data_IF_671209984903
#
_entry.id   IF_671209984903
#
_cell.length_a   1.000
_cell.length_b   1.000
_cell.length_c   1.000
_cell.angle_alpha   90.00
_cell.angle_beta   90.00
_cell.angle_gamma   90.00
#
_symmetry.space_group_name_H-M   'P 1'
#
loop_
_entity.id
_entity.type
_entity.pdbx_description
1 polymer ?
#
# COMPACT_ATOMS: atom_id res chain seq x y z
N UNK A 1 40.98 37.54 -26.53
CA UNK A 1 41.03 36.08 -26.01
C UNK A 1 41.24 37.06 -24.93
N UNK A 2 40.86 37.63 -23.73
CA UNK A 2 41.29 38.67 -22.61
C UNK A 2 40.03 38.64 -21.41
N UNK A 3 39.36 37.75 -21.29
CA UNK A 3 38.70 38.32 -20.24
C UNK A 3 37.70 36.66 -20.02
N UNK A 4 38.42 35.25 -19.88
CA UNK A 4 37.98 34.66 -19.06
C UNK A 4 37.73 34.52 -17.67
N UNK A 5 36.46 34.36 -16.70
CA UNK A 5 36.46 34.78 -15.74
C UNK A 5 36.47 33.20 -14.67
N UNK A 6 36.62 32.28 -15.97
CA UNK A 6 36.95 30.94 -15.32
C UNK A 6 38.35 30.61 -14.75
N UNK A 7 39.64 30.77 -15.13
CA UNK A 7 40.88 30.94 -15.32
C UNK A 7 41.36 30.75 -13.99
N UNK A 8 40.70 29.97 -12.71
CA UNK A 8 41.34 29.81 -11.69
C UNK A 8 40.21 28.81 -11.06
N UNK A 9 39.07 28.16 -11.73
CA UNK A 9 38.41 27.52 -10.99
C UNK A 9 38.19 26.04 -11.28
N UNK A 10 38.69 25.62 -10.24
CA UNK A 10 38.72 23.71 -10.29
C UNK A 10 37.48 22.95 -10.63
N UNK A 11 36.93 23.00 -12.06
CA UNK A 11 35.59 22.26 -12.43
C UNK A 11 34.07 23.05 -12.09
N UNK A 12 34.06 24.03 -12.31
CA UNK A 12 32.90 25.18 -11.78
C UNK A 12 31.65 23.62 -12.36
N UNK A 13 30.54 23.64 -11.95
CA UNK A 13 29.15 22.77 -12.00
C UNK A 13 28.34 23.91 -13.01
N UNK A 14 27.64 22.96 -14.16
CA UNK A 14 26.92 24.11 -14.30
C UNK A 14 26.04 25.30 -14.00
N UNK A 15 25.38 24.89 -12.92
CA UNK A 15 24.98 25.61 -12.38
C UNK A 15 25.64 27.01 -11.46
N UNK A 16 26.80 27.28 -11.24
CA UNK A 16 27.96 28.21 -11.22
C UNK A 16 28.50 28.81 -12.35
N UNK A 17 29.01 28.03 -13.21
CA UNK A 17 29.08 28.53 -14.84
C UNK A 17 27.90 29.53 -15.19
N UNK A 18 26.11 29.03 -15.27
CA UNK A 18 25.34 29.89 -15.06
C UNK A 18 25.20 31.44 -14.40
N UNK A 19 25.78 30.83 -12.89
CA UNK A 19 25.92 32.07 -12.30
C UNK A 19 27.00 33.11 -12.40
N UNK A 20 27.88 32.65 -12.98
CA UNK A 20 29.03 33.26 -12.66
C UNK A 20 28.98 34.52 -14.76
N UNK A 21 27.64 33.64 -15.18
CA UNK A 21 28.03 34.48 -16.30
C UNK A 21 26.10 35.20 -16.49
N UNK A 22 25.66 35.04 -15.16
CA UNK A 22 24.38 36.29 -14.66
C UNK A 22 23.27 35.46 -15.28
N UNK A 23 23.55 33.89 -15.22
CA UNK A 23 21.86 33.62 -16.39
C UNK A 23 21.57 32.63 -14.96
N UNK A 24 21.58 32.34 -14.19
CA UNK A 24 21.06 31.99 -12.97
C UNK A 24 19.58 31.69 -12.62
N UNK A 25 18.72 32.91 -13.18
CA UNK A 25 17.34 33.11 -12.68
C UNK A 25 16.90 32.77 -14.08
N UNK A 26 17.54 32.69 -15.02
CA UNK A 26 16.55 32.14 -16.81
C UNK A 26 16.26 31.10 -16.97
N UNK A 27 14.91 30.77 -16.59
CA UNK A 27 13.80 29.56 -17.07
C UNK A 27 14.29 28.92 -18.43
N UNK A 28 14.69 29.68 -19.61
CA UNK A 28 15.06 29.31 -20.81
C UNK A 28 16.45 30.25 -21.16
N UNK A 29 17.82 29.46 -21.81
CA UNK A 29 18.61 29.61 -22.96
C UNK A 29 18.67 30.02 -23.79
N UNK A 30 18.32 31.36 -24.71
CA UNK A 30 18.92 32.08 -25.70
C UNK A 30 19.75 31.46 -26.42
N UNK A 31 19.96 31.32 -27.95
CA UNK A 31 21.14 31.28 -28.51
C UNK A 31 22.39 31.99 -28.42
N UNK A 32 22.07 33.56 -28.05
CA UNK A 32 23.02 34.19 -28.16
C UNK A 32 22.98 34.32 -26.10
N UNK A 33 22.22 33.69 -25.36
CA UNK A 33 23.23 33.19 -24.24
C UNK A 33 23.97 32.38 -24.20
N UNK A 34 24.02 30.95 -25.08
CA UNK A 34 24.87 30.13 -25.67
C UNK A 34 26.10 30.45 -26.07
N UNK A 35 25.77 31.17 -27.02
CA UNK A 35 27.33 32.21 -27.59
C UNK A 35 28.12 32.89 -26.66
N UNK A 36 27.64 33.13 -25.54
CA UNK A 36 28.40 33.70 -24.95
C UNK A 36 29.16 32.39 -23.52
N UNK A 37 28.21 31.72 -23.28
CA UNK A 37 28.70 30.80 -22.58
C UNK A 37 29.22 29.56 -23.55
N UNK A 38 29.72 29.39 -24.28
CA UNK A 38 30.23 28.73 -25.70
C UNK A 38 31.97 28.92 -25.38
N UNK A 39 32.56 29.89 -25.28
CA UNK A 39 34.27 30.31 -25.24
C UNK A 39 34.27 29.37 -23.59
N UNK A 40 33.65 29.49 -22.36
CA UNK A 40 33.74 28.67 -21.42
C UNK A 40 33.57 27.40 -21.67
N UNK A 41 32.26 26.52 -21.85
CA UNK A 41 32.08 25.22 -21.82
C UNK A 41 33.23 24.81 -23.21
N UNK A 42 33.92 25.15 -23.94
CA UNK A 42 34.79 25.48 -24.75
C UNK A 42 36.44 24.91 -24.24
N UNK A 43 36.39 26.10 -23.26
CA UNK A 43 37.55 25.95 -22.76
C UNK A 43 37.59 24.74 -21.38
N UNK A 44 36.58 24.44 -20.79
CA UNK A 44 36.95 23.15 -19.76
C UNK A 44 36.58 21.73 -21.05
N UNK A 45 36.50 21.65 -22.05
CA UNK A 45 36.17 20.82 -22.84
C UNK A 45 37.70 20.65 -23.63
N UNK A 46 38.44 21.74 -24.01
CA UNK A 46 39.85 21.52 -24.53
C UNK A 46 41.17 21.59 -23.20
N UNK A 47 40.57 21.73 -22.39
CA UNK A 47 41.66 22.15 -21.29
C UNK A 47 41.62 20.85 -20.27
N UNK A 48 42.72 20.15 -19.43
CA UNK A 48 42.11 18.89 -19.01
C UNK A 48 42.00 18.74 -17.72
N UNK A 49 41.23 20.42 -17.48
CA UNK A 49 41.11 20.69 -15.66
C UNK A 49 39.65 19.50 -15.29
N UNK A 50 39.20 19.37 -16.13
CA UNK A 50 38.18 17.89 -15.64
C UNK A 50 38.32 16.85 -15.84
N UNK A 51 38.85 15.79 -15.49
CA UNK A 51 38.99 14.34 -15.21
C UNK A 51 37.16 14.09 -15.73
N UNK A 52 37.45 14.00 -16.70
CA UNK A 52 36.07 12.66 -16.98
C UNK A 52 36.33 11.75 -16.22
N UNK A 53 35.41 11.73 -15.24
CA UNK A 53 34.82 10.62 -14.17
C UNK A 53 34.17 9.66 -14.81
N UNK A 54 34.63 8.77 -15.67
CA UNK A 54 33.99 7.49 -16.18
C UNK A 54 32.88 7.38 -15.30
N UNK A 55 31.68 7.40 -15.29
CA UNK A 55 30.89 7.18 -14.46
C UNK A 55 31.16 5.44 -13.78
N UNK A 56 31.02 5.71 -12.39
CA UNK A 56 32.25 4.52 -11.31
C UNK A 56 31.12 3.41 -12.04
N UNK A 57 31.62 2.16 -12.62
CA UNK A 57 31.01 1.16 -12.73
C UNK A 57 30.13 0.48 -11.30
N UNK A 58 28.62 0.66 -11.83
CA UNK A 58 27.19 0.83 -10.24
C UNK A 58 28.10 0.13 -9.56
N UNK A 59 28.55 0.31 -8.51
CA UNK A 59 28.82 -0.47 -6.89
C UNK A 59 28.23 -1.97 -7.28
N UNK A 60 29.03 -3.15 -7.14
CA UNK A 60 27.93 -4.09 -7.73
C UNK A 60 26.80 -4.55 -6.32
N UNK A 61 25.84 -4.61 -6.57
CA UNK A 61 24.88 -5.08 -5.92
C UNK A 61 25.31 -5.36 -4.60
N UNK A 62 25.12 -5.12 -3.99
CA UNK A 62 25.84 -5.61 -2.65
C UNK A 62 25.09 -6.98 -2.09
N UNK A 63 25.02 -7.78 -2.03
CA UNK A 63 24.71 -9.22 -1.85
C UNK A 63 23.98 -9.00 -0.56
N UNK A 64 24.80 -8.02 0.50
CA UNK A 64 23.42 -7.63 1.37
C UNK A 64 21.84 -7.43 1.03
N UNK A 65 21.83 -6.41 0.23
CA UNK A 65 20.33 -6.07 -0.32
C UNK A 65 19.62 -7.19 -0.68
N UNK A 66 19.71 -8.38 -1.44
CA UNK A 66 19.18 -9.49 -1.59
C UNK A 66 18.91 -10.08 -0.17
N UNK A 67 19.58 -10.33 0.79
CA UNK A 67 19.45 -11.16 2.00
C UNK A 67 18.42 -10.14 2.58
N UNK A 68 18.81 -9.00 3.29
CA UNK A 68 17.60 -8.13 3.42
C UNK A 68 16.28 -8.18 2.89
N UNK A 69 16.33 -8.03 1.83
CA UNK A 69 14.95 -8.07 0.71
C UNK A 69 14.38 -9.53 0.80
N UNK A 70 14.98 -10.55 0.81
CA UNK A 70 14.36 -11.91 1.17
C UNK A 70 13.91 -12.10 2.26
N UNK A 71 14.57 -11.56 3.29
CA UNK A 71 14.74 -11.98 5.27
C UNK A 71 13.08 -10.92 5.81
N UNK A 72 12.98 -9.66 5.14
CA UNK A 72 11.61 -8.77 4.86
C UNK A 72 10.55 -9.46 4.49
N UNK A 73 10.55 -9.65 3.47
CA UNK A 73 9.53 -10.27 2.62
C UNK A 73 8.87 -11.78 3.23
N UNK A 74 9.82 -12.74 3.77
CA UNK A 74 9.74 -13.84 4.08
C UNK A 74 9.17 -13.08 5.37
N UNK A 75 9.55 -12.41 6.31
CA UNK A 75 8.76 -11.83 7.66
C UNK A 75 7.38 -11.41 7.46
N UNK A 76 7.07 -10.75 6.36
CA UNK A 76 5.88 -10.49 6.14
C UNK A 76 5.14 -11.42 5.75
N UNK A 77 5.55 -12.22 4.85
CA UNK A 77 4.38 -13.33 4.56
C UNK A 77 4.01 -14.23 5.71
N UNK A 78 5.24 -14.43 6.59
CA UNK A 78 5.04 -15.45 7.88
C UNK A 78 3.97 -14.61 8.83
N UNK A 79 3.92 -13.02 8.99
CA UNK A 79 3.37 -12.47 9.62
C UNK A 79 1.89 -12.56 9.17
N UNK A 80 1.49 -12.55 7.98
CA UNK A 80 0.31 -12.57 7.15
C UNK A 80 0.03 -14.06 7.60
N UNK A 81 0.70 -15.39 7.56
CA UNK A 81 0.35 -16.27 8.28
C UNK A 81 -0.08 -16.73 9.64
N UNK A 82 0.45 -15.73 10.35
CA UNK A 82 -0.10 -16.04 11.94
C UNK A 82 -1.25 -15.03 12.14
N UNK A 83 -1.48 -14.45 11.70
CA UNK A 83 -2.58 -13.54 11.23
C UNK A 83 -4.11 -15.10 10.78
N UNK A 84 -3.70 -15.80 10.65
CA UNK A 84 -4.61 -17.41 10.10
C UNK A 84 -4.54 -17.53 11.53
N UNK A 85 -3.04 -17.51 12.65
CA UNK A 85 -3.48 -19.03 13.93
C UNK A 85 -4.59 -17.95 14.86
N UNK A 86 -5.25 -16.40 14.58
CA UNK A 86 -5.70 -15.39 15.13
C UNK A 86 -7.26 -15.50 15.34
N UNK A 87 -7.63 -16.77 14.14
CA UNK A 87 -8.84 -16.94 13.78
C UNK A 87 -9.37 -17.16 15.22
N UNK A 88 -9.68 -18.28 15.64
CA UNK A 88 -10.28 -18.44 17.12
C UNK A 88 -10.40 -17.38 17.83
N UNK A 89 -9.44 -16.80 17.73
CA UNK A 89 -9.55 -15.18 18.35
C UNK A 89 -10.54 -14.05 17.97
N UNK A 90 -10.63 -14.18 16.41
CA UNK A 90 -12.16 -12.98 16.03
C UNK A 90 -12.94 -13.11 16.38
N UNK A 91 -13.60 -14.48 17.27
CA UNK A 91 -14.83 -14.61 17.79
C UNK A 91 -14.78 -13.77 19.14
N UNK A 92 -13.61 -13.58 19.77
CA UNK A 92 -13.91 -12.76 21.30
C UNK A 92 -14.08 -11.29 21.02
N UNK A 93 -14.77 -10.65 21.46
CA UNK A 93 -15.07 -9.19 22.14
C UNK A 93 -14.43 -8.52 21.79
N UNK A 94 -12.59 -8.37 22.44
CA UNK A 94 -11.75 -7.61 22.24
C UNK A 94 -10.97 -7.74 21.32
N UNK A 95 -11.30 -8.38 20.06
CA UNK A 95 -11.14 -8.82 18.70
C UNK A 95 -10.55 -7.33 18.09
N UNK A 96 -12.16 -6.87 17.38
CA UNK A 96 -12.35 -5.45 17.03
C UNK A 96 -11.54 -4.76 17.26
N UNK A 97 -10.94 -4.38 18.78
CA UNK A 97 -10.55 -3.52 19.06
C UNK A 97 -8.76 -3.25 18.56
N UNK A 98 -8.14 -4.50 18.88
CA UNK A 98 -6.78 -4.82 18.13
C UNK A 98 -7.16 -4.69 16.96
N UNK A 99 -8.01 -4.98 16.09
CA UNK A 99 -7.85 -4.80 14.41
C UNK A 99 -8.47 -3.69 14.50
N UNK A 100 -8.90 -2.38 15.06
CA UNK A 100 -9.15 -0.97 14.44
C UNK A 100 -7.22 -0.11 14.84
N UNK A 101 -6.85 -1.23 16.24
CA UNK A 101 -5.45 -0.51 16.13
C UNK A 101 -4.87 -1.28 15.06
N UNK A 102 -4.44 -1.98 14.45
CA UNK A 102 -3.97 -2.77 13.28
C UNK A 102 -3.88 -1.93 11.94
N UNK A 103 -5.00 -1.71 12.14
CA UNK A 103 -5.81 -1.07 10.59
C UNK A 103 -5.30 0.51 10.72
N UNK A 104 -5.70 0.80 11.92
CA UNK A 104 -5.04 2.34 12.18
C UNK A 104 -3.35 2.54 11.82
N UNK A 105 -2.78 1.90 12.19
CA UNK A 105 -1.14 1.51 12.31
C UNK A 105 -0.68 1.53 10.67
N UNK A 106 -1.97 0.59 10.16
CA UNK A 106 -1.54 0.13 8.95
C UNK A 106 -1.32 1.64 8.00
N UNK A 107 -2.42 2.35 8.20
CA UNK A 107 -3.11 3.92 7.92
C UNK A 107 -1.84 4.51 7.89
N UNK A 108 -1.10 4.68 9.11
CA UNK A 108 -0.46 5.87 9.79
C UNK A 108 1.18 5.15 8.95
N UNK A 109 1.51 4.44 8.71
CA UNK A 109 2.66 4.06 8.10
C UNK A 109 2.79 3.94 6.83
N UNK A 110 1.51 3.32 5.96
CA UNK A 110 1.79 3.90 4.25
C UNK A 110 1.71 5.25 3.92
N UNK A 111 0.20 6.16 4.26
CA UNK A 111 0.49 7.39 4.50
C UNK A 111 1.65 8.17 4.56
N UNK A 112 2.45 7.66 5.58
CA UNK A 112 3.74 8.57 6.23
C UNK A 112 4.67 7.88 5.64
N UNK A 113 4.87 6.76 4.97
CA UNK A 113 5.88 6.03 3.83
C UNK A 113 6.04 6.60 2.44
N UNK A 114 4.58 6.38 2.22
CA UNK A 114 3.97 6.92 0.65
C UNK A 114 4.80 8.75 0.94
N UNK A 115 4.38 9.61 2.13
CA UNK A 115 4.44 11.14 1.96
C UNK A 115 5.96 11.61 2.04
N UNK A 116 6.65 10.64 3.18
CA UNK A 116 7.59 10.73 3.85
C UNK A 116 8.98 10.76 2.82
N UNK A 117 8.55 9.09 2.02
CA UNK A 117 9.93 8.66 1.20
C UNK A 117 9.94 8.36 0.02
N UNK A 118 8.87 7.75 -0.20
CA UNK A 118 8.41 7.52 -1.65
C UNK A 118 8.28 8.41 -2.90
N UNK A 119 7.27 9.39 -2.10
CA UNK A 119 7.13 10.52 -3.18
C UNK A 119 8.47 11.22 -3.15
N UNK A 120 8.95 11.66 -2.56
CA UNK A 120 10.34 12.97 -2.08
C UNK A 120 11.35 11.81 -2.98
N UNK A 121 11.50 10.82 -2.97
CA UNK A 121 12.25 10.27 -3.48
C UNK A 121 12.03 9.88 -4.74
N UNK A 122 10.88 9.55 -5.11
CA UNK A 122 10.46 9.66 -6.80
C UNK A 122 10.60 11.15 -7.54
N UNK A 123 10.83 11.95 -6.68
CA UNK A 123 10.73 13.53 -7.48
C UNK A 123 12.04 14.12 -7.44
N UNK A 124 13.17 13.50 -6.48
CA UNK A 124 14.59 13.09 -6.37
C UNK A 124 14.95 14.06 -5.16
N UNK A 125 13.94 15.02 -4.30
CA UNK A 125 14.25 15.45 -3.06
C UNK A 125 15.08 14.58 -2.49
N UNK A 126 16.18 15.58 -1.47
CA UNK A 126 16.85 15.04 -0.32
C UNK A 126 16.34 15.39 0.64
N UNK A 127 16.56 14.56 1.95
CA UNK A 127 15.80 15.18 3.14
C UNK A 127 16.90 16.08 3.88
N UNK A 128 17.98 15.88 3.42
CA UNK A 128 19.63 16.86 4.11
C UNK A 128 19.01 18.49 3.36
N UNK A 129 19.10 18.12 2.13
CA UNK A 129 19.55 19.28 1.60
C UNK A 129 18.22 20.32 1.02
N UNK A 130 16.64 19.79 1.38
CA UNK A 130 15.75 20.57 1.04
C UNK A 130 14.63 20.90 1.85
N UNK A 131 15.07 20.59 3.22
CA UNK A 131 14.07 20.58 4.38
C UNK A 131 12.98 20.04 4.29
N UNK A 132 12.38 19.51 3.30
CA UNK A 132 10.96 18.78 2.95
C UNK A 132 10.46 18.47 4.13
N UNK A 133 11.16 17.78 5.25
CA UNK A 133 10.77 16.47 5.44
C UNK A 133 9.32 17.52 6.60
N UNK A 134 9.62 18.46 7.32
CA UNK A 134 8.63 19.38 7.89
C UNK A 134 7.12 19.79 6.94
N UNK A 135 7.44 19.91 5.60
CA UNK A 135 6.25 20.08 4.49
C UNK A 135 5.67 18.81 4.73
N UNK A 136 5.99 17.61 4.65
CA UNK A 136 5.44 16.48 4.16
C UNK A 136 4.99 16.13 5.96
N UNK A 137 5.35 16.10 6.61
CA UNK A 137 4.86 16.32 8.12
C UNK A 137 3.81 17.09 7.96
N UNK A 138 3.35 18.95 7.77
CA UNK A 138 2.51 18.99 7.54
C UNK A 138 1.33 18.42 6.60
N UNK A 139 1.46 17.81 5.50
CA UNK A 139 0.49 16.99 4.70
C UNK A 139 -0.19 15.94 5.81
N UNK A 140 0.90 15.33 6.20
CA UNK A 140 -0.47 14.40 7.79
C UNK A 140 -1.21 15.03 8.42
N UNK A 141 -0.31 15.96 9.20
CA UNK A 141 -1.35 16.84 9.61
C UNK A 141 -1.93 17.44 9.24
N UNK A 142 -2.32 18.33 8.02
CA UNK A 142 -3.20 18.39 7.32
C UNK A 142 -4.73 17.54 7.39
N UNK A 143 -4.23 16.37 6.57
CA UNK A 143 -5.47 14.87 6.55
C UNK A 143 -5.37 14.89 8.34
N UNK A 144 -4.34 14.29 9.35
CA UNK A 144 -5.18 14.22 10.31
C UNK A 144 -5.93 15.20 11.29
N UNK A 145 -5.93 16.86 10.90
CA UNK A 145 -6.46 17.56 11.44
C UNK A 145 -7.91 17.62 11.21
N UNK A 146 -7.93 17.12 9.75
CA UNK A 146 -9.55 16.94 8.99
C UNK A 146 -9.92 15.33 9.27
N UNK A 147 -9.47 14.80 9.57
CA UNK A 147 -9.73 13.12 10.25
C UNK A 147 -10.17 13.55 11.87
N UNK A 148 -9.63 14.11 12.12
CA UNK A 148 -9.99 14.74 14.07
C UNK A 148 -11.29 15.53 13.99
N UNK A 149 -11.23 16.42 13.43
CA UNK A 149 -12.30 17.39 13.59
C UNK A 149 -13.55 16.72 12.99
N UNK A 150 -13.36 16.23 11.69
CA UNK A 150 -15.12 15.31 11.26
C UNK A 150 -15.53 14.01 12.47
N UNK A 151 -14.35 13.40 13.10
CA UNK A 151 -14.84 12.25 14.28
C UNK A 151 -15.72 12.91 15.64
N UNK A 152 -14.96 13.89 15.79
CA UNK A 152 -15.08 14.50 16.78
C UNK A 152 -16.51 15.41 16.66
N UNK A 153 -16.79 15.80 15.29
CA UNK A 153 -17.94 16.04 15.18
C UNK A 153 -18.96 15.18 14.88
N UNK A 154 -18.90 14.51 14.35
CA UNK A 154 -19.73 13.20 14.67
C UNK A 154 -20.46 12.39 15.51
N UNK A 155 -18.97 12.31 16.74
CA UNK A 155 -19.31 12.35 17.81
C UNK A 155 -20.00 13.09 18.71
N UNK A 156 -19.99 14.30 18.64
CA UNK A 156 -20.60 15.53 19.13
C UNK A 156 -21.81 15.85 18.48
N UNK A 157 -22.02 15.89 17.44
CA UNK A 157 -23.48 16.26 16.61
C UNK A 157 -24.62 15.06 16.96
N UNK A 158 -24.49 14.06 17.04
CA UNK A 158 -25.09 12.54 17.04
C UNK A 158 -25.52 12.36 15.48
N UNK A 159 -24.72 12.61 14.43
CA UNK A 159 -25.36 12.45 13.20
C UNK A 159 -25.81 11.42 12.59
N UNK A 160 -25.74 9.90 13.75
CA UNK A 160 -25.71 8.36 13.41
C UNK A 160 -27.22 8.34 13.61
N UNK A 161 -27.83 8.90 13.47
CA UNK A 161 -29.36 8.66 12.70
C UNK A 161 -30.07 8.95 11.58
N UNK A 162 -29.37 8.16 11.02
CA UNK A 162 -29.50 8.12 9.42
C UNK A 162 -30.33 7.16 9.53
N UNK A 163 -31.85 7.41 9.66
CA UNK A 163 -33.10 6.55 8.95
C UNK A 163 -32.52 6.52 7.45
N UNK A 164 -32.19 5.22 6.93
CA UNK A 164 -32.59 4.12 5.77
C UNK A 164 -34.32 3.98 5.51
N UNK A 165 -34.97 4.67 5.58
CA UNK A 165 -36.60 4.30 5.20
C UNK A 165 -35.89 4.03 3.55
N UNK A 166 -36.50 2.66 3.42
CA UNK A 166 -36.33 2.27 2.14
C UNK A 166 -37.98 2.51 1.90
N UNK A 167 -38.70 3.47 2.25
CA UNK A 167 -40.09 3.81 1.41
C UNK A 167 -40.13 2.89 -0.09
N UNK A 168 -40.58 1.99 -0.51
CA UNK A 168 -40.98 1.51 -1.35
C UNK A 168 -42.33 0.09 -0.97
N UNK A 169 -43.44 0.81 -0.60
CA UNK A 169 -44.73 -0.77 -1.04
C UNK A 169 -45.31 -0.09 -2.03
N UNK A 170 -45.96 -0.71 -3.03
CA UNK A 170 -47.16 -0.60 -3.46
C UNK A 170 -47.52 -2.17 -3.32
N UNK A 171 -48.84 -2.21 -2.30
CA UNK A 171 -50.08 -2.91 -3.04
C UNK A 171 -50.48 -3.99 -2.90
N UNK A 172 -51.09 -4.58 -2.64
CA UNK A 172 -51.57 -6.15 -2.22
C UNK A 172 -52.38 -6.56 -3.63
N UNK A 173 -52.14 -7.71 -4.09
CA UNK A 173 -53.46 -8.74 -4.51
C UNK A 173 -53.25 -10.14 -4.49
N UNK A 174 -53.63 -10.64 -3.24
CA UNK A 174 -54.60 -12.02 -2.62
C UNK A 174 -54.11 -13.45 -3.07
N UNK A 175 -54.81 -14.23 -2.89
CA UNK A 175 -54.45 -15.10 -1.72
C UNK A 175 -54.46 -16.50 -2.04
N UNK A 176 -53.47 -17.30 -1.61
CA UNK A 176 -54.24 -18.90 -0.68
C UNK A 176 -52.95 -19.30 0.25
N UNK A 177 -53.77 -19.63 1.40
CA UNK A 177 -53.54 -21.25 2.32
C UNK A 177 -52.20 -21.74 1.71
N UNK A 178 -51.12 -21.92 3.28
CA UNK A 178 -51.51 -23.60 4.15
C UNK A 178 -50.69 -23.37 5.53
N UNK A 179 -51.19 -23.62 6.26
CA UNK A 179 -50.41 -23.95 7.62
C UNK A 179 -49.35 -24.56 7.85
N UNK A 180 -48.20 -24.29 8.36
CA UNK A 180 -47.29 -25.21 9.28
C UNK A 180 -46.46 -25.04 10.30
N UNK A 181 -46.55 -24.87 11.41
CA UNK A 181 -45.78 -24.66 12.90
C UNK A 181 -44.21 -24.88 12.65
N UNK A 182 -43.71 -24.36 12.96
CA UNK A 182 -42.15 -24.36 13.06
C UNK A 182 -41.39 -23.43 14.22
N UNK A 183 -41.38 -23.90 15.62
CA UNK A 183 -40.33 -22.93 16.52
C UNK A 183 -39.09 -23.53 16.45
N UNK A 184 -37.94 -22.69 16.13
CA UNK A 184 -36.66 -23.31 16.48
C UNK A 184 -35.90 -21.77 16.52
N UNK A 185 -34.61 -21.66 17.32
CA UNK A 185 -34.67 -20.43 17.69
C UNK A 185 -33.32 -19.35 17.00
N UNK A 186 -33.78 -18.43 17.40
CA UNK A 186 -32.56 -17.29 16.86
C UNK A 186 -31.04 -17.50 17.33
N UNK A 187 -30.27 -17.76 16.35
CA UNK A 187 -28.74 -17.48 16.53
C UNK A 187 -28.14 -17.19 15.32
N UNK A 188 -28.03 -15.90 14.86
CA UNK A 188 -26.65 -15.73 13.91
C UNK A 188 -25.82 -14.35 13.98
N UNK A 189 -24.86 -14.11 14.99
CA UNK A 189 -23.47 -13.35 15.23
C UNK A 189 -22.67 -14.12 14.21
N UNK A 190 -23.01 -13.53 13.02
CA UNK A 190 -21.90 -13.87 12.01
C UNK A 190 -21.37 -11.69 11.91
N UNK A 191 -20.04 -11.64 12.02
CA UNK A 191 -19.36 -10.49 11.96
C UNK A 191 -19.67 -10.49 10.04
N UNK A 192 -20.79 -9.88 9.71
CA UNK A 192 -20.70 -9.44 8.28
C UNK A 192 -20.07 -7.93 7.95
N UNK A 193 -18.77 -8.37 7.61
CA UNK A 193 -17.52 -7.30 7.09
C UNK A 193 -17.93 -7.43 5.46
N UNK A 194 -19.58 -6.46 5.15
CA UNK A 194 -19.32 -6.45 3.79
C UNK A 194 -19.95 -5.00 2.92
N UNK A 195 -19.27 -4.33 2.24
CA UNK A 195 -19.32 -3.81 1.24
C UNK A 195 -18.29 -3.54 0.12
N UNK A 196 -18.43 -4.55 -0.78
CA UNK A 196 -17.79 -3.90 -2.21
C UNK A 196 -18.93 -3.63 -2.86
N UNK A 197 -18.90 -2.43 -3.50
CA UNK A 197 -20.21 -2.26 -4.52
C UNK A 197 -20.32 -3.26 -5.92
N UNK A 198 -21.68 -3.73 -5.52
CA UNK A 198 -21.45 -4.62 -7.07
C UNK A 198 -21.80 -3.71 -8.04
N UNK A 199 -20.94 -3.71 -9.39
CA UNK A 199 -20.84 -3.35 -10.52
C UNK A 199 -22.31 -4.26 -11.24
N UNK A 200 -23.75 -3.83 -11.34
CA UNK A 200 -24.48 -4.27 -12.24
C UNK A 200 -23.96 -4.35 -13.58
N UNK A 201 -24.26 -5.82 -13.86
CA UNK A 201 -24.02 -6.25 -15.71
C UNK A 201 -25.20 -6.84 -15.56
N UNK A 202 -26.41 -6.81 -16.11
CA UNK A 202 -27.60 -7.38 -16.76
C UNK A 202 -27.22 -8.71 -17.54
N UNK A 203 -28.77 -9.71 -17.38
CA UNK A 203 -29.49 -10.86 -17.61
C UNK A 203 -28.29 -11.12 -19.13
N UNK A 204 -28.59 -12.27 -19.02
CA UNK A 204 -28.10 -13.44 -20.09
C UNK A 204 -28.46 -14.68 -20.44
N UNK A 205 -29.86 -14.75 -20.12
CA UNK A 205 -30.49 -16.63 -20.64
C UNK A 205 -29.49 -18.12 -19.66
N UNK A 206 -30.65 -18.75 -19.78
CA UNK A 206 -30.66 -20.12 -19.45
C UNK A 206 -29.84 -21.02 -20.57
N UNK A 207 -29.42 -22.09 -20.40
CA UNK A 207 -29.28 -23.42 -20.75
C UNK A 207 -29.16 -24.04 -19.77
N UNK A 208 -30.54 -25.29 -19.66
CA UNK A 208 -30.69 -26.56 -18.74
C UNK A 208 -29.77 -27.56 -19.92
N UNK A 209 -29.19 -28.31 -19.45
CA UNK A 209 -28.69 -29.47 -19.74
C UNK A 209 -28.32 -30.21 -18.81
N UNK A 210 -29.09 -31.96 -18.63
CA UNK A 210 -28.46 -33.06 -18.34
C UNK A 210 -27.42 -34.00 -17.62
N UNK A 211 -27.05 -34.20 -16.54
CA UNK A 211 -25.82 -34.89 -16.28
C UNK A 211 -25.40 -36.16 -16.87
N UNK A 212 -24.34 -36.19 -17.69
CA UNK A 212 -23.49 -37.64 -18.81
C UNK A 212 -22.82 -38.17 -17.38
N UNK A 213 -23.02 -39.40 -17.35
CA UNK A 213 -22.15 -40.20 -16.16
C UNK A 213 -20.97 -40.27 -17.57
N UNK A 214 -19.41 -40.08 -16.80
CA UNK A 214 -18.15 -40.73 -17.59
C UNK A 214 -17.37 -40.96 -16.01
N UNK A 215 -16.58 -42.62 -15.54
CA UNK A 215 -15.68 -43.16 -15.66
C UNK A 215 -14.64 -43.02 -15.04
N UNK A 216 -13.87 -43.62 -14.35
CA UNK A 216 -12.70 -43.42 -12.71
C UNK A 216 -11.38 -43.10 -13.70
N UNK A 217 -11.12 -41.91 -14.02
CA UNK A 217 -9.91 -41.54 -14.56
C UNK A 217 -8.58 -41.07 -13.21
N UNK A 218 -7.45 -41.84 -12.83
CA UNK A 218 -6.78 -41.70 -12.29
C UNK A 218 -6.27 -39.94 -12.13
N UNK A 219 -6.96 -39.49 -11.54
CA UNK A 219 -6.27 -37.94 -10.92
C UNK A 219 -5.31 -37.95 -9.83
N UNK A 220 -4.10 -37.29 -10.12
CA UNK A 220 -3.20 -36.84 -9.18
C UNK A 220 -4.17 -35.86 -8.24
N UNK A 221 -4.42 -35.58 -7.61
CA UNK A 221 -5.57 -35.02 -6.90
C UNK A 221 -4.71 -34.33 -5.69
N UNK A 222 -4.11 -33.36 -5.63
CA UNK A 222 -3.33 -32.83 -4.46
C UNK A 222 -4.43 -32.74 -3.75
N UNK A 223 -4.02 -33.45 -1.92
CA UNK A 223 -4.97 -33.11 -1.13
C UNK A 223 -5.44 -31.72 -0.64
N UNK A 224 -4.67 -30.70 -0.55
CA UNK A 224 -4.85 -29.60 -0.46
C UNK A 224 -6.17 -28.88 -1.26
N UNK A 225 -6.52 -29.45 -2.37
CA UNK A 225 -8.00 -28.92 -3.04
C UNK A 225 -8.95 -29.85 -2.69
N UNK A 226 -9.37 -30.68 -1.29
CA UNK A 226 -10.24 -31.45 -1.28
C UNK A 226 -11.42 -30.21 -0.84
N UNK A 227 -12.13 -29.77 -1.45
CA UNK A 227 -13.20 -28.93 -0.88
C UNK A 227 -14.26 -28.91 -2.17
N UNK A 228 -14.97 -27.89 -2.45
CA UNK A 228 -16.16 -28.15 -3.57
C UNK A 228 -15.58 -27.36 -4.86
N UNK A 229 -15.76 -27.78 -5.92
CA UNK A 229 -15.43 -27.70 -6.86
C UNK A 229 -15.22 -26.11 -7.35
N UNK A 230 -14.03 -25.75 -7.73
CA UNK A 230 -13.27 -24.64 -7.91
C UNK A 230 -14.20 -24.10 -8.85
N UNK A 231 -15.30 -24.96 -9.67
CA UNK A 231 -16.01 -24.34 -10.72
C UNK A 231 -17.20 -23.24 -10.07
N UNK A 232 -17.68 -23.51 -9.18
CA UNK A 232 -18.64 -23.31 -8.02
C UNK A 232 -18.20 -21.94 -7.40
N UNK A 233 -17.08 -21.55 -7.32
CA UNK A 233 -16.54 -20.04 -6.52
C UNK A 233 -16.77 -18.85 -7.23
N UNK A 234 -17.50 -17.99 -6.29
CA UNK A 234 -18.09 -16.80 -6.85
C UNK A 234 -16.83 -16.04 -7.59
N UNK A 235 -17.36 -15.34 -8.80
CA UNK A 235 -16.08 -15.01 -9.34
C UNK A 235 -15.38 -14.06 -8.70
N UNK A 236 -16.25 -12.83 -7.59
CA UNK A 236 -15.47 -12.03 -6.33
C UNK A 236 -14.39 -12.89 -6.16
N UNK A 237 -13.43 -13.93 -5.53
CA UNK A 237 -12.75 -14.86 -5.75
C UNK A 237 -11.47 -14.61 -6.00
N UNK A 238 -11.79 -14.70 -7.37
CA UNK A 238 -10.66 -14.68 -8.41
C UNK A 238 -10.89 -13.53 -8.37
N UNK A 239 -11.48 -12.25 -8.24
CA UNK A 239 -11.14 -10.27 -8.54
C UNK A 239 -9.90 -10.56 -7.39
N UNK A 240 -10.70 -10.75 -6.31
CA UNK A 240 -10.13 -10.63 -4.70
C UNK A 240 -7.99 -11.30 -4.93
N UNK A 241 -8.10 -12.61 -5.05
CA UNK A 241 -6.90 -13.11 -5.02
C UNK A 241 -5.97 -12.43 -6.32
N UNK A 242 -6.48 -11.86 -7.70
CA UNK A 242 -5.77 -11.32 -8.24
C UNK A 242 -5.38 -9.98 -8.37
N UNK A 243 -6.14 -9.03 -7.57
CA UNK A 243 -6.02 -7.74 -6.92
C UNK A 243 -4.61 -7.78 -5.89
N UNK A 244 -4.87 -8.66 -5.21
CA UNK A 244 -4.24 -9.52 -3.74
C UNK A 244 -2.72 -9.78 -4.82
N UNK A 245 -2.81 -10.93 -5.12
CA UNK A 245 -1.38 -10.95 -6.15
C UNK A 245 -0.73 -9.89 -6.79
N UNK A 246 -2.15 -8.80 -7.30
CA UNK A 246 -0.83 -7.36 -8.02
C UNK A 246 -0.18 -6.30 -6.98
N UNK A 247 -0.96 -6.44 -5.79
CA UNK A 247 -0.48 -5.29 -4.64
C UNK A 247 0.60 -6.32 -4.47
N UNK A 248 0.60 -7.31 -4.10
CA UNK A 248 1.85 -7.99 -3.35
C UNK A 248 2.91 -8.00 -4.08
N UNK A 249 3.10 -7.74 -6.00
CA UNK A 249 3.85 -7.42 -6.38
C UNK A 249 4.28 -6.18 -6.21
N UNK A 250 3.65 -5.34 -6.37
CA UNK A 250 4.09 -3.80 -5.95
C UNK A 250 4.76 -3.51 -4.94
N UNK A 251 4.72 -4.26 -3.47
CA UNK A 251 5.24 -4.20 -2.62
C UNK A 251 6.28 -4.74 -2.32
N UNK A 252 6.14 -5.96 -3.24
CA UNK A 252 7.79 -6.85 -3.26
C UNK A 252 8.89 -5.47 -4.50
N UNK A 253 8.22 -5.03 -5.29
CA UNK A 253 8.64 -3.58 -6.08
C UNK A 253 9.51 -2.57 -5.52
N UNK A 254 8.60 -2.26 -4.49
CA UNK A 254 8.72 -0.80 -3.57
C UNK A 254 10.54 -1.47 -2.52
N UNK A 255 10.10 -2.85 -1.95
CA UNK A 255 10.82 -3.42 -1.17
C UNK A 255 11.68 -3.54 -1.80
N UNK A 256 12.36 -3.84 -3.02
CA UNK A 256 13.51 -4.34 -3.51
C UNK A 256 14.45 -3.00 -3.89
N UNK A 257 13.24 -2.28 -4.60
CA UNK A 257 13.99 -0.73 -4.90
C UNK A 257 14.30 0.32 -3.66
N UNK A 258 13.55 0.13 -2.44
CA UNK A 258 13.97 0.50 -1.30
C UNK A 258 15.48 0.28 -1.14
N UNK A 259 15.67 -1.27 -0.67
CA UNK A 259 16.78 -1.55 -0.14
C UNK A 259 18.12 -0.93 -1.20
N UNK A 260 17.71 -1.13 -2.51
CA UNK A 260 18.61 -0.69 -3.49
C UNK A 260 19.75 1.03 -3.53
N UNK A 261 18.46 1.86 -2.66
CA UNK A 261 18.52 3.03 -2.34
C UNK A 261 19.46 3.35 -0.83
N UNK A 262 18.61 2.70 -0.15
CA UNK A 262 19.29 2.57 1.35
C UNK A 262 18.72 1.47 2.55
N UNK A 263 19.80 1.00 3.22
CA UNK A 263 19.26 -0.30 3.96
C UNK A 263 18.04 0.40 4.73
N UNK A 264 18.17 1.89 5.38
CA UNK A 264 16.99 2.21 6.35
C UNK A 264 16.03 2.92 5.24
N UNK A 265 15.78 2.97 4.41
CA UNK A 265 14.71 2.98 3.04
C UNK A 265 13.79 1.88 2.86
N UNK A 266 15.08 0.91 2.87
CA UNK A 266 14.30 -0.59 2.87
C UNK A 266 13.44 -1.09 3.72
N UNK A 267 14.22 -0.55 5.04
CA UNK A 267 13.33 -1.30 6.23
C UNK A 267 11.95 -0.70 6.98
N UNK A 268 12.48 0.87 6.44
CA UNK A 268 11.09 1.81 6.34
C UNK A 268 9.76 1.11 5.69
N UNK A 269 10.18 1.10 4.33
CA UNK A 269 8.91 0.10 3.42
C UNK A 269 8.84 -1.01 3.53
N UNK A 270 9.63 -2.02 3.87
CA UNK A 270 8.96 -3.07 5.08
C UNK A 270 8.22 -3.00 5.83
N UNK A 271 8.81 -2.28 7.03
CA UNK A 271 8.07 -2.12 8.14
C UNK A 271 6.40 -1.38 7.24
N UNK A 272 6.55 -0.14 6.41
CA UNK A 272 4.50 0.24 6.17
C UNK A 272 4.08 -0.69 6.09
N UNK A 273 4.73 -1.73 5.14
CA UNK A 273 3.64 -3.20 4.44
C UNK A 273 3.65 -3.96 5.61
N UNK A 274 4.38 -4.55 5.81
CA UNK A 274 4.03 -5.39 7.20
C UNK A 274 2.87 -4.96 8.18
N UNK A 275 3.49 -3.53 8.56
CA UNK A 275 1.79 -3.15 9.25
C UNK A 275 0.40 -2.83 8.62
N UNK A 276 0.54 -3.23 7.17
CA UNK A 276 -0.54 -3.13 6.26
C UNK A 276 -1.06 -4.90 5.81
N UNK A 277 -0.24 -5.87 5.70
CA UNK A 277 -0.35 -6.94 5.58
C UNK A 277 -1.26 -8.12 6.02
N UNK A 278 -0.92 -7.53 8.02
CA UNK A 278 -1.81 -8.13 8.95
C UNK A 278 -3.04 -7.90 9.01
N UNK A 279 -3.81 -6.44 8.81
CA UNK A 279 -5.17 -6.60 8.76
C UNK A 279 -5.65 -6.78 6.97
N UNK A 280 -5.00 -6.66 6.15
CA UNK A 280 -5.24 -7.30 4.87
C UNK A 280 -5.43 -8.55 4.61
N UNK A 281 -4.26 -9.34 4.57
CA UNK A 281 -4.27 -11.08 4.63
C UNK A 281 -5.87 -11.50 5.63
N UNK A 282 -5.94 -10.98 6.81
CA UNK A 282 -6.80 -11.81 7.40
C UNK A 282 -8.61 -11.38 6.98
N UNK A 283 -8.41 -10.24 6.35
CA UNK A 283 -9.56 -9.72 5.74
C UNK A 283 -10.01 -10.22 4.45
N UNK A 284 -8.62 -10.67 3.40
CA UNK A 284 -9.32 -11.42 2.25
C UNK A 284 -9.41 -12.95 2.88
N UNK A 285 -9.13 -13.44 3.81
CA UNK A 285 -9.15 -14.71 4.09
C UNK A 285 -10.53 -14.60 4.64
N UNK A 286 -10.94 -13.93 5.43
CA UNK A 286 -12.35 -13.67 6.11
C UNK A 286 -13.71 -14.13 4.66
N UNK A 287 -13.28 -12.96 3.40
CA UNK A 287 -13.56 -13.33 2.59
C UNK A 287 -13.80 -14.49 1.60
N UNK A 288 -13.21 -14.79 1.28
CA UNK A 288 -12.50 -16.09 0.52
C UNK A 288 -13.38 -17.24 1.45
N UNK A 289 -13.67 -17.02 2.69
CA UNK A 289 -14.18 -18.36 3.19
C UNK A 289 -15.82 -17.68 3.06
N UNK A 290 -16.07 -16.90 3.04
CA UNK A 290 -17.42 -15.97 2.90
C UNK A 290 -17.91 -16.18 1.31
N UNK A 291 -16.96 -16.60 0.55
CA UNK A 291 -17.37 -16.45 -1.19
C UNK A 291 -17.31 -18.13 -0.97
N UNK A 292 -17.06 -18.83 -0.02
CA UNK A 292 -17.25 -20.66 -0.14
C UNK A 292 -16.12 -21.59 0.35
N UNK A 293 -14.79 -20.71 -0.05
CA UNK A 293 -13.43 -21.49 0.08
C UNK A 293 -13.76 -22.11 1.21
N UNK A 294 -13.63 -23.68 1.66
CA UNK A 294 -12.68 -24.45 2.82
C UNK A 294 -11.82 -23.44 3.02
N UNK A 295 -11.39 -23.20 4.73
CA UNK A 295 -10.04 -23.00 4.74
C UNK A 295 -8.68 -23.25 4.29
N UNK A 296 -8.21 -24.82 4.03
CA UNK A 296 -7.42 -25.15 2.95
C UNK A 296 -7.43 -24.25 1.73
N UNK A 297 -8.21 -24.15 1.45
CA UNK A 297 -8.65 -23.54 -0.04
C UNK A 297 -7.97 -22.10 0.07
N UNK A 298 -8.82 -21.67 0.90
CA UNK A 298 -8.82 -20.05 1.45
C UNK A 298 -6.61 -19.38 1.30
N UNK A 299 -6.33 -20.46 2.61
CA UNK A 299 -4.70 -20.23 2.59
C UNK A 299 -3.63 -20.81 1.95
N UNK A 300 -4.21 -21.88 1.01
CA UNK A 300 -3.40 -21.87 -0.38
C UNK A 300 -3.62 -20.76 -1.38
N UNK A 301 -4.87 -19.93 -1.33
CA UNK A 301 -4.96 -18.39 -2.40
C UNK A 301 -4.65 -17.29 -2.22
N UNK A 302 -4.22 -17.11 -0.78
CA UNK A 302 -3.55 -16.20 0.06
C UNK A 302 -2.39 -15.84 -0.19
N UNK A 303 -1.58 -17.64 0.15
CA UNK A 303 -0.16 -17.62 -0.12
C UNK A 303 0.48 -17.86 -1.29
N UNK A 304 -0.25 -18.49 -2.42
CA UNK A 304 -0.51 -17.56 -3.61
C UNK A 304 -0.32 -16.62 -3.93
N UNK A 305 -0.60 -15.49 -3.64
CA UNK A 305 -0.93 -14.33 -4.31
C UNK A 305 0.28 -14.11 -3.36
N UNK A 306 0.95 -14.02 -2.25
CA UNK A 306 1.68 -13.43 -1.20
C UNK A 306 3.29 -13.75 -1.68
N UNK A 307 3.96 -14.94 -2.80
CA UNK A 307 4.68 -15.37 -3.57
C UNK A 307 4.87 -14.14 -4.62
N UNK A 308 3.73 -13.80 -5.27
CA UNK A 308 4.02 -12.48 -6.29
C UNK A 308 5.07 -11.14 -5.07
N UNK A 309 4.89 -11.56 -4.36
CA UNK A 309 5.76 -10.32 -3.45
C UNK A 309 7.50 -10.76 -3.40
N UNK A 310 7.69 -11.87 -3.70
CA UNK A 310 8.89 -12.21 -3.88
C UNK A 310 9.36 -12.27 -5.75
N UNK A 311 8.48 -12.09 -6.37
CA UNK A 311 8.38 -11.81 -7.75
C UNK A 311 8.79 -10.16 -7.96
N UNK A 312 8.16 -9.47 -7.39
CA UNK A 312 7.99 -7.78 -7.06
C UNK A 312 9.73 -7.52 -6.72
N UNK A 313 10.28 -7.89 -5.47
CA UNK A 313 11.44 -7.73 -4.91
C UNK A 313 12.36 -8.06 -5.91
N UNK A 314 12.67 -9.27 -6.42
CA UNK A 314 13.61 -9.67 -7.95
C UNK A 314 13.73 -8.61 -8.63
N UNK A 315 12.20 -8.34 -9.19
CA UNK A 315 12.36 -6.77 -10.30
C UNK A 315 12.41 -5.73 -9.56
N UNK A 316 12.37 -5.47 -8.08
CA UNK A 316 12.74 -4.18 -7.91
C UNK A 316 14.05 -4.33 -7.53
N UNK A 317 14.35 -5.06 -6.95
CA UNK A 317 16.12 -5.20 -7.36
C UNK A 317 17.15 -4.77 -8.22
N UNK A 318 16.82 -5.85 -9.43
CA UNK A 318 16.88 -5.46 -10.71
C UNK A 318 16.86 -4.47 -11.68
N UNK A 319 15.23 -3.59 -11.33
CA UNK A 319 15.16 -2.69 -12.26
C UNK A 319 15.67 -1.38 -11.24
N UNK A 320 15.52 -1.65 -9.80
CA UNK A 320 16.46 -0.52 -8.87
C UNK A 320 17.98 -0.07 -8.69
N UNK A 321 18.72 -1.23 -9.75
CA UNK A 321 20.19 -1.05 -9.58
C UNK A 321 20.32 -0.46 -11.34
N UNK A 322 19.11 -0.88 -12.09
CA UNK A 322 19.59 -0.41 -13.63
C UNK A 322 19.09 0.88 -14.37
N UNK A 323 17.78 1.02 -13.73
CA UNK A 323 16.61 2.41 -13.89
C UNK A 323 16.01 2.94 -13.07
N UNK A 324 16.84 4.05 -12.85
CA UNK A 324 16.30 4.73 -11.66
C UNK A 324 15.45 4.86 -11.01
N UNK A 325 15.55 4.15 -9.87
CA UNK A 325 14.53 3.80 -8.20
C UNK A 325 12.93 4.63 -8.59
N UNK A 326 13.04 5.99 -9.01
CA UNK A 326 12.08 6.64 -8.36
C UNK A 326 10.85 6.56 -9.50
N UNK A 327 11.02 5.75 -10.86
CA UNK A 327 9.75 5.35 -11.15
C UNK A 327 8.78 4.53 -10.69
N UNK A 328 9.63 3.72 -9.89
CA UNK A 328 9.08 2.49 -8.86
C UNK A 328 8.57 2.88 -7.40
N UNK A 329 9.03 4.06 -7.17
CA UNK A 329 8.59 4.57 -5.92
C UNK A 329 7.48 5.72 -5.84
N UNK A 330 7.31 6.15 -7.28
CA UNK A 330 5.97 6.91 -7.92
C UNK A 330 5.23 6.11 -8.09
N UNK A 331 5.09 4.81 -8.63
CA UNK A 331 4.02 3.86 -8.57
C UNK A 331 3.92 3.28 -7.18
N UNK A 332 4.43 3.12 -6.30
CA UNK A 332 4.50 2.62 -4.67
C UNK A 332 3.63 3.49 -4.08
N UNK A 333 4.29 4.48 -4.08
CA UNK A 333 3.94 5.79 -3.65
C UNK A 333 2.17 5.89 -3.76
N UNK A 334 1.71 6.23 -4.87
CA UNK A 334 0.17 6.43 -5.56
C UNK A 334 -0.37 4.93 -5.02
N UNK A 335 0.25 3.76 -4.98
CA UNK A 335 -0.57 2.87 -4.29
C UNK A 335 -0.89 2.70 -3.06
N UNK A 336 0.55 3.22 -2.21
CA UNK A 336 0.65 3.46 -0.56
C UNK A 336 -0.80 4.25 -0.35
N UNK A 337 -0.81 5.29 -0.96
CA UNK A 337 -2.20 6.24 -0.62
C UNK A 337 -3.26 5.59 -0.96
N UNK A 338 -3.32 4.97 -2.09
CA UNK A 338 -4.72 4.54 -2.53
C UNK A 338 -5.27 3.61 -1.12
N UNK A 339 -4.54 2.50 -0.98
CA UNK A 339 -4.66 1.54 -0.06
C UNK A 339 -4.80 1.92 1.44
N UNK A 340 -3.98 3.09 1.89
CA UNK A 340 -4.48 3.73 2.80
C UNK A 340 -5.84 4.55 3.37
N UNK A 341 -5.61 5.60 1.91
CA UNK A 341 -6.94 6.60 1.99
C UNK A 341 -8.37 5.95 1.41
N UNK A 342 -8.28 4.95 0.44
CA UNK A 342 -9.83 4.61 -0.18
C UNK A 342 -9.95 2.98 0.29
N UNK A 343 -8.77 2.04 0.83
CA UNK A 343 -9.46 0.76 1.80
C UNK A 343 -9.20 0.61 2.49
N UNK A 344 -8.29 0.92 3.74
CA UNK A 344 -7.92 0.47 4.86
C UNK A 344 -9.00 1.53 5.86
N UNK A 345 -8.64 3.09 5.10
CA UNK A 345 -9.47 3.94 5.98
C UNK A 345 -10.80 4.09 6.36
N UNK A 346 -11.59 3.71 5.06
CA UNK A 346 -13.33 3.41 5.15
C UNK A 346 -13.55 2.55 5.84
N UNK A 347 -12.50 1.01 6.19
CA UNK A 347 -12.23 0.22 6.67
C UNK A 347 -12.35 0.35 8.42
N UNK A 348 -11.72 1.01 8.53
CA UNK A 348 -11.48 1.36 9.65
C UNK A 348 -12.67 2.36 10.44
N UNK A 349 -13.34 3.19 10.20
CA UNK A 349 -14.43 3.85 10.37
C UNK A 349 -15.52 3.11 10.33
N UNK A 350 -15.80 2.06 9.51
CA UNK A 350 -16.96 0.84 9.29
C UNK A 350 -16.83 0.05 10.68
N UNK A 351 -15.72 -0.27 11.16
CA UNK A 351 -15.67 -1.12 12.56
C UNK A 351 -16.14 -0.23 13.45
N UNK A 352 -15.79 1.05 13.22
CA UNK A 352 -16.19 2.02 14.70
C UNK A 352 -17.60 2.30 14.43
N UNK A 353 -18.49 2.29 13.49
CA UNK A 353 -19.65 2.97 13.36
C UNK A 353 -20.37 1.97 13.78
N UNK A 354 -20.15 0.50 13.54
CA UNK A 354 -21.04 -0.43 13.88
C UNK A 354 -21.17 -0.58 15.82
N UNK A 355 -20.31 0.03 16.33
CA UNK A 355 -20.69 0.48 18.01
C UNK A 355 -21.97 1.10 18.26
N UNK A 356 -22.72 0.35 18.80
CA UNK A 356 -24.05 1.06 18.89
C UNK A 356 -23.97 1.88 20.27
N UNK A 357 -23.23 1.48 21.27
CA UNK A 357 -23.04 2.60 22.44
C UNK A 357 -21.80 3.59 22.72
N UNK A 358 -22.18 4.64 22.78
CA UNK A 358 -21.74 6.52 22.61
C UNK A 358 -19.57 6.09 23.42
N UNK A 359 -20.24 4.96 24.26
CA UNK A 359 -18.73 5.03 25.33
C UNK A 359 -17.96 4.25 24.49
N UNK A 360 -18.51 3.31 23.58
CA UNK A 360 -17.53 2.30 22.93
C UNK A 360 -17.16 3.08 21.34
N UNK A 361 -18.18 3.71 20.93
CA UNK A 361 -17.68 4.67 19.83
C UNK A 361 -16.26 5.73 20.45
N UNK A 362 -16.32 6.11 21.29
CA UNK A 362 -15.24 7.29 22.05
C UNK A 362 -13.90 5.79 22.07
N UNK A 363 -14.13 5.03 22.45
CA UNK A 363 -12.93 3.70 22.86
C UNK A 363 -12.35 3.75 21.08
N UNK A 364 -13.15 3.18 20.62
CA UNK A 364 -12.42 3.00 19.04
C UNK A 364 -12.09 4.09 18.58
N UNK A 365 -12.58 5.28 18.73
CA UNK A 365 -12.14 7.01 18.34
C UNK A 365 -10.57 6.79 18.80
N UNK A 366 -10.06 6.64 20.11
CA UNK A 366 -8.89 6.83 21.01
C UNK A 366 -7.97 5.66 20.42
N UNK A 367 -8.41 4.38 19.78
CA UNK A 367 -7.64 3.47 19.18
C UNK A 367 -7.51 4.08 17.96
N UNK A 368 -7.80 4.40 17.38
CA UNK A 368 -7.68 5.04 15.66
C UNK A 368 -7.01 5.61 15.55
N UNK A 369 -6.21 6.70 16.51
CA UNK A 369 -5.50 7.75 17.04
C UNK A 369 -4.53 7.07 17.08
N UNK A 370 -5.02 6.28 18.40
CA UNK A 370 -3.55 5.63 18.97
C UNK A 370 -2.80 4.90 17.11
N UNK A 371 -3.07 4.10 16.84
CA UNK A 371 -2.55 2.93 15.80
C UNK A 371 -2.25 4.09 14.96
N UNK A 372 -2.85 5.18 14.58
CA UNK A 372 -2.54 6.27 12.98
C UNK A 372 -1.19 7.15 13.93
N UNK A 373 -1.64 7.76 14.71
CA UNK A 373 -0.24 8.51 15.29
C UNK A 373 1.02 7.84 15.48
N UNK A 374 0.64 6.45 16.23
CA UNK A 374 1.99 5.50 16.23
C UNK A 374 2.59 4.84 14.75
N UNK A 375 2.13 4.42 13.86
CA UNK A 375 2.28 4.61 12.56
C UNK A 375 3.30 5.74 11.99
N UNK A 376 2.45 6.69 11.95
CA UNK A 376 2.89 7.96 11.39
C UNK A 376 4.15 8.42 12.04
N UNK A 377 4.35 8.19 13.61
CA UNK A 377 5.78 8.27 14.32
C UNK A 377 6.64 6.99 14.10
N UNK A 378 6.53 5.81 14.03
CA UNK A 378 7.39 5.25 13.59
C UNK A 378 8.39 5.47 12.53
N UNK A 379 7.25 6.13 11.25
CA UNK A 379 7.59 6.32 10.01
C UNK A 379 8.76 7.80 9.97
N UNK A 380 8.13 8.44 10.45
CA UNK A 380 8.53 10.03 10.66
C UNK A 380 10.09 9.57 11.55
N UNK A 381 10.37 8.80 12.14
CA UNK A 381 11.78 8.75 13.33
C UNK A 381 11.95 7.98 12.25
N UNK A 382 12.53 6.72 11.62
CA UNK A 382 13.11 6.22 10.49
C UNK A 382 13.55 7.46 9.73
N UNK A 383 12.45 8.36 8.88
CA UNK A 383 13.03 9.25 8.24
C UNK A 383 13.79 10.39 8.98
N UNK A 384 13.81 10.40 9.80
CA UNK A 384 14.92 11.85 10.43
C UNK A 384 15.96 11.28 11.13
N UNK A 385 15.84 9.47 11.21
CA UNK A 385 17.03 9.23 11.42
C UNK A 385 17.83 8.01 10.98
N UNK A 386 17.43 8.24 9.42
CA UNK A 386 18.22 7.95 8.05
C UNK A 386 19.46 8.93 7.59
N UNK A 387 19.59 9.67 8.26
CA UNK A 387 20.27 10.94 8.09
C UNK A 387 22.00 10.38 9.26
N UNK A 388 21.61 10.24 9.99
CA UNK A 388 22.47 9.73 11.38
C UNK A 388 22.77 8.55 11.74
N UNK A 389 22.57 7.53 11.47
CA UNK A 389 22.91 5.96 11.61
C UNK A 389 23.70 5.41 10.43
N UNK A 390 24.74 5.44 10.48
CA UNK A 390 25.93 4.79 9.53
C UNK A 390 25.44 3.39 9.35
N UNK A 391 24.36 2.51 8.64
CA UNK A 391 24.93 1.16 8.80
C UNK A 391 25.55 0.50 7.75
N UNK A 392 27.05 0.98 8.09
CA UNK A 392 27.71 -0.22 7.27
C UNK A 392 28.28 0.42 5.90
#
# INVERSE_FOLDING_TARGET
>A
MNDNPLTGEQCPSAGQILEQFGLANLSQLSVGHLEKLCPAVLTQVVLPSCPYTVPEPLPPVDYSVWGYGFLAVTIINLAALLGLMLLPFTKKPYFPKILTYFVGLAIGTLFSNAVLQLIPEALGFDPKADNYVAKAVGIFGGFYALFFVEKVLKIALRLDHDHGHSHFSPVDHSPENTLQNGVYPDKKDSIIMTNINTISTGDMSQASMVPAEEGPGSEVRCHWLRGQKITDIKTVAWMITLSDGLHNFIDGLAIGASFTVSILTGFSTSTAIFCEEFPHELGDFVILLNAGMSVPQAIFFNLLSAMSCYVGLVFGILLGSSFAPNVIFAIAGGMFLYIALADMFPEMDNIAREQSNRSSKVIFFLIQNAGLLTGFTIILLITMFAGNINLG
#
